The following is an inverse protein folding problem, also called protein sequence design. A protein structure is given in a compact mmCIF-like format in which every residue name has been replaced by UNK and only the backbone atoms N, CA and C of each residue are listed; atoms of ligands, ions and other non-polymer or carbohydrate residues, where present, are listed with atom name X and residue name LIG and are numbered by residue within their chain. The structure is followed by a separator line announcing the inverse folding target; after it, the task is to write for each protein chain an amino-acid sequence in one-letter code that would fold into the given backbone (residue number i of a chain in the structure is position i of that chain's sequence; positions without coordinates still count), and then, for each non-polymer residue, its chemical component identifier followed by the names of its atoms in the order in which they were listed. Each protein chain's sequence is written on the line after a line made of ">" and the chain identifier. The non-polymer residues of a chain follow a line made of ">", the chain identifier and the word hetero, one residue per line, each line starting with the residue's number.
data_IF_994598395383
#
_entry.id   IF_994598395383
#
_cell.length_a   1.000
_cell.length_b   1.000
_cell.length_c   1.000
_cell.angle_alpha   90.00
_cell.angle_beta   90.00
_cell.angle_gamma   90.00
#
_symmetry.space_group_name_H-M   'P 1'
#
loop_
_entity.id
_entity.type
_entity.pdbx_description
1 polymer ?
#
# COMPACT_ATOMS: atom_id res chain seq x y z
N UNK A 1 -21.77 -8.62 5.90
CA UNK A 1 -20.40 -7.99 5.37
C UNK A 1 -20.81 -6.78 4.37
N UNK A 2 -19.52 -5.97 4.82
CA UNK A 2 -19.52 -4.49 4.23
C UNK A 2 -19.07 -4.39 3.02
N UNK A 3 -19.57 -4.69 1.72
CA UNK A 3 -18.70 -4.66 0.61
C UNK A 3 -18.43 -2.76 0.51
N UNK A 4 -16.91 -2.33 0.53
CA UNK A 4 -16.57 -1.34 0.21
C UNK A 4 -16.28 -1.26 -0.91
N UNK A 5 -16.34 -0.09 -1.48
CA UNK A 5 -16.06 0.04 -3.24
C UNK A 5 -14.75 1.40 -3.07
N UNK A 6 -14.25 1.06 -3.96
CA UNK A 6 -12.59 1.55 -3.53
C UNK A 6 -12.42 2.75 -5.34
N UNK A 7 -12.16 3.58 -5.12
CA UNK A 7 -11.43 4.60 -6.16
C UNK A 7 -10.08 4.73 -5.95
N UNK A 8 -9.49 4.84 -7.47
CA UNK A 8 -8.32 5.23 -7.29
C UNK A 8 -7.39 6.08 -8.28
N UNK A 9 -7.25 7.80 -7.23
CA UNK A 9 -6.71 8.90 -8.58
C UNK A 9 -5.11 9.02 -7.85
N UNK A 10 -4.72 9.16 -9.33
CA UNK A 10 -3.92 9.48 -9.70
C UNK A 10 -3.15 11.06 -9.58
N UNK A 11 -2.33 11.65 -8.74
CA UNK A 11 -2.72 12.73 -8.32
C UNK A 11 -1.20 13.54 -9.09
N UNK A 12 -1.30 14.53 -9.94
CA UNK A 12 -0.18 15.01 -10.02
C UNK A 12 0.91 16.06 -8.99
N UNK A 13 0.19 16.12 -8.15
CA UNK A 13 0.51 16.91 -6.48
C UNK A 13 -0.32 16.82 -5.22
N UNK A 14 0.15 16.78 -4.29
CA UNK A 14 -0.40 16.81 -2.93
C UNK A 14 0.10 17.12 -1.95
N UNK A 15 -0.29 18.39 -1.69
CA UNK A 15 0.08 19.05 -0.34
C UNK A 15 -0.36 18.91 1.03
N UNK A 16 0.54 17.61 1.49
CA UNK A 16 0.50 16.95 2.80
C UNK A 16 -0.11 18.58 4.18
N UNK A 17 1.19 19.30 4.21
CA UNK A 17 1.07 20.36 4.53
C UNK A 17 -0.57 21.51 5.13
N UNK A 18 -1.01 20.93 4.23
CA UNK A 18 -2.56 21.48 4.04
C UNK A 18 -3.22 20.81 4.68
N UNK A 19 -3.26 19.63 5.19
CA UNK A 19 -4.29 18.61 5.62
C UNK A 19 -3.38 18.03 6.81
N UNK A 20 -3.78 17.75 8.22
CA UNK A 20 -3.26 17.35 8.88
C UNK A 20 -3.33 15.50 9.03
N UNK A 21 -2.20 14.92 8.55
CA UNK A 21 -2.02 13.72 8.35
C UNK A 21 -1.63 13.03 9.31
N UNK A 22 -1.92 12.13 9.70
CA UNK A 22 -1.42 11.47 10.29
C UNK A 22 0.07 10.73 10.49
N UNK A 23 1.18 9.80 10.91
CA UNK A 23 2.27 9.43 10.76
C UNK A 23 2.47 8.66 9.66
N UNK A 24 2.89 8.35 8.48
CA UNK A 24 2.97 7.95 7.60
C UNK A 24 3.39 6.33 7.58
N UNK A 25 3.47 5.75 7.14
CA UNK A 25 3.93 4.30 7.00
C UNK A 25 4.99 3.93 6.10
N UNK A 26 5.98 3.56 6.16
CA UNK A 26 6.89 3.11 5.39
C UNK A 26 6.41 1.44 5.06
N UNK A 27 6.61 1.41 3.84
CA UNK A 27 6.20 -0.21 3.22
C UNK A 27 7.01 -0.31 1.72
N UNK A 28 7.72 -1.43 1.94
CA UNK A 28 8.80 -2.10 1.19
C UNK A 28 8.11 -3.32 0.98
N UNK A 29 7.84 -3.49 -0.34
CA UNK A 29 7.33 -5.23 -1.26
C UNK A 29 8.61 -5.58 -2.25
N UNK A 30 8.46 -6.61 -2.02
CA UNK A 30 9.60 -7.39 -3.36
C UNK A 30 8.66 -8.82 -3.38
N UNK A 31 8.87 -9.75 -4.50
CA UNK A 31 8.55 -10.99 -4.61
C UNK A 31 10.13 -12.07 -4.87
N UNK A 32 9.96 -12.92 -4.62
CA UNK A 32 10.81 -13.73 -4.99
C UNK A 32 10.49 -15.03 -5.65
N UNK A 33 9.01 -14.94 -6.26
CA UNK A 33 8.28 -16.29 -6.90
C UNK A 33 7.23 -15.91 -7.11
N UNK A 34 6.99 -16.11 -8.36
CA UNK A 34 5.65 -15.76 -9.06
C UNK A 34 5.29 -16.76 -9.86
N UNK A 35 4.33 -17.74 -9.71
CA UNK A 35 3.97 -18.91 -10.44
C UNK A 35 2.24 -19.22 -10.56
N UNK A 36 1.81 -19.88 -11.29
CA UNK A 36 0.10 -20.44 -11.18
C UNK A 36 0.04 -21.01 -9.66
N UNK A 37 0.70 -21.20 -9.09
CA UNK A 37 0.68 -22.09 -8.28
C UNK A 37 1.28 -21.63 -6.69
N UNK A 38 1.79 -20.65 -6.57
CA UNK A 38 2.96 -20.24 -5.76
C UNK A 38 2.94 -18.82 -5.59
N UNK A 39 3.32 -17.77 -4.89
CA UNK A 39 3.35 -16.82 -5.07
C UNK A 39 4.19 -16.22 -3.47
N UNK A 40 5.32 -16.03 -3.32
CA UNK A 40 6.29 -15.40 -2.43
C UNK A 40 6.14 -13.93 -2.54
N UNK A 41 5.51 -13.56 -1.52
CA UNK A 41 5.60 -11.74 -1.55
C UNK A 41 6.55 -11.25 -0.08
N UNK A 42 7.69 -10.59 0.03
CA UNK A 42 7.90 -10.12 1.39
C UNK A 42 7.63 -8.45 1.17
N UNK A 43 7.32 -8.13 2.61
CA UNK A 43 6.65 -7.45 3.19
C UNK A 43 7.29 -6.73 4.08
N UNK A 44 7.67 -4.96 4.43
CA UNK A 44 8.30 -4.37 5.67
C UNK A 44 7.00 -3.27 5.53
N UNK A 45 6.78 -2.90 6.85
CA UNK A 45 5.73 -2.33 6.79
C UNK A 45 6.07 -1.86 8.49
N UNK A 46 7.28 -0.54 8.57
CA UNK A 46 8.05 0.10 9.58
C UNK A 46 9.59 -0.55 9.68
N UNK A 47 9.52 -1.37 10.95
CA UNK A 47 10.20 -2.46 11.43
C UNK A 47 9.61 -3.93 11.64
N UNK A 48 8.18 -4.03 11.20
CA UNK A 48 8.11 -5.11 11.21
C UNK A 48 8.25 -5.53 9.49
N UNK A 49 8.35 -7.45 9.58
CA UNK A 49 9.10 -7.77 8.25
C UNK A 49 7.91 -9.24 8.15
N UNK A 50 7.56 -9.49 6.74
CA UNK A 50 6.07 -10.17 6.61
C UNK A 50 6.58 -10.99 5.57
N UNK A 51 6.52 -12.37 5.80
CA UNK A 51 6.28 -13.21 3.96
C UNK A 51 4.66 -13.38 4.02
N UNK A 52 4.72 -13.36 3.21
CA UNK A 52 3.08 -13.67 2.21
C UNK A 52 2.64 -14.88 1.16
N UNK A 53 2.42 -15.83 2.09
CA UNK A 53 2.42 -17.14 0.65
C UNK A 53 1.22 -17.36 0.23
N UNK A 54 0.75 -16.84 -0.87
CA UNK A 54 -0.53 -17.17 -1.42
C UNK A 54 -1.48 -16.30 -0.62
N UNK A 55 -0.78 -15.32 -0.25
CA UNK A 55 -1.74 -14.45 0.56
C UNK A 55 -1.82 -14.48 2.42
N UNK A 56 -1.39 -16.01 2.63
CA UNK A 56 -1.38 -16.23 3.85
C UNK A 56 -0.08 -15.23 4.55
N UNK A 57 -0.32 -14.48 5.71
CA UNK A 57 0.79 -13.62 6.62
C UNK A 57 1.48 -14.21 7.51
N UNK A 58 2.65 -14.48 7.30
CA UNK A 58 3.46 -14.42 8.80
C UNK A 58 4.55 -13.68 8.28
N UNK A 59 4.75 -13.30 10.28
CA UNK A 59 5.65 -12.14 10.36
C UNK A 59 7.25 -12.99 10.88
N UNK A 60 8.43 -12.01 10.01
CA UNK A 60 9.44 -13.09 9.99
C UNK A 60 10.49 -11.93 10.49
N UNK A 61 11.81 -12.32 10.65
CA UNK A 61 12.84 -11.41 11.45
C UNK A 61 13.25 -10.24 9.83
N UNK A 62 14.06 -9.62 10.55
CA UNK A 62 14.52 -8.34 9.38
C UNK A 62 15.35 -9.36 8.80
N UNK A 63 15.99 -10.11 9.50
CA UNK A 63 17.36 -10.67 9.09
C UNK A 63 17.13 -11.82 7.73
N UNK A 64 16.38 -12.78 7.91
CA UNK A 64 15.59 -13.68 6.92
C UNK A 64 15.00 -12.65 5.60
N UNK A 65 13.85 -11.42 5.95
CA UNK A 65 13.57 -10.27 5.32
C UNK A 65 14.83 -9.41 4.15
N UNK A 66 16.01 -9.29 4.93
CA UNK A 66 17.14 -8.73 4.15
C UNK A 66 18.23 -10.10 3.29
N UNK A 67 18.39 -11.10 3.82
CA UNK A 67 18.36 -11.93 3.26
C UNK A 67 17.57 -12.64 1.81
N UNK A 68 16.29 -12.49 2.04
CA UNK A 68 15.33 -12.72 0.72
C UNK A 68 15.49 -11.76 -0.12
N UNK A 69 15.56 -10.71 0.56
CA UNK A 69 16.26 -9.55 -0.55
C UNK A 69 17.17 -9.59 -1.45
N UNK A 70 18.32 -10.10 -1.61
CA UNK A 70 18.66 -10.57 -2.41
C UNK A 70 17.89 -11.36 -3.70
N UNK A 71 17.45 -12.30 -3.33
CA UNK A 71 16.78 -13.00 -4.51
C UNK A 71 15.32 -12.27 -4.87
N UNK A 72 15.40 -11.21 -4.78
CA UNK A 72 13.95 -10.00 -5.17
C UNK A 72 14.14 -10.45 -7.00
N UNK A 73 13.02 -10.61 -7.46
CA UNK A 73 12.57 -10.61 -8.90
C UNK A 73 11.72 -9.16 -8.91
N UNK A 74 11.74 -8.87 -10.30
CA UNK A 74 11.02 -7.98 -10.51
C UNK A 74 11.44 -6.49 -10.11
N UNK A 75 12.36 -6.58 -9.18
CA UNK A 75 12.79 -5.10 -8.30
C UNK A 75 12.16 -5.05 -6.85
N UNK A 76 12.20 -4.10 -6.36
CA UNK A 76 11.89 -3.84 -5.00
C UNK A 76 10.82 -2.58 -5.29
N UNK A 77 9.44 -2.38 -4.76
CA UNK A 77 8.70 -1.52 -4.47
C UNK A 77 8.74 -0.80 -3.60
N UNK A 78 9.14 0.62 -3.25
CA UNK A 78 9.12 1.14 -1.50
C UNK A 78 7.63 2.58 -2.17
N UNK A 79 7.21 2.08 -1.00
CA UNK A 79 5.86 3.89 -1.10
C UNK A 79 5.77 4.25 0.81
N UNK A 80 5.50 5.30 0.79
CA UNK A 80 4.83 5.67 1.83
C UNK A 80 3.51 5.67 1.62
N UNK A 81 2.82 5.33 2.99
CA UNK A 81 1.01 5.18 3.19
C UNK A 81 0.58 6.43 4.20
N UNK A 82 -0.40 6.99 3.80
CA UNK A 82 -1.13 7.53 5.06
C UNK A 82 -2.55 7.58 4.94
N UNK A 83 -3.05 7.07 6.31
CA UNK A 83 -4.35 7.31 6.43
C UNK A 83 -5.24 7.84 7.18
N UNK A 84 -5.81 8.32 6.50
CA UNK A 84 -6.87 9.48 7.21
C UNK A 84 -8.14 9.73 6.63
N UNK A 85 -9.00 10.55 7.17
CA UNK A 85 -10.56 10.47 7.44
C UNK A 85 -10.83 11.62 6.53
N UNK A 86 -11.89 11.84 5.77
CA UNK A 86 -12.31 12.83 4.67
C UNK A 86 -14.00 12.49 5.16
N UNK A 87 -14.26 13.39 5.99
CA UNK A 87 -15.75 13.04 6.56
C UNK A 87 -15.54 11.84 7.14
N UNK A 88 -16.46 11.05 6.79
CA UNK A 88 -16.21 9.82 7.41
C UNK A 88 -16.15 8.62 6.51
N UNK A 89 -15.38 9.52 5.17
CA UNK A 89 -14.84 8.60 4.09
C UNK A 89 -13.33 7.95 4.48
N UNK A 90 -12.66 6.72 4.58
CA UNK A 90 -11.36 6.36 4.66
C UNK A 90 -10.58 6.51 3.89
N UNK A 91 -9.45 7.46 3.56
CA UNK A 91 -8.56 7.70 2.39
C UNK A 91 -7.37 7.08 2.74
N UNK A 92 -6.80 6.99 1.46
CA UNK A 92 -4.97 6.25 2.06
C UNK A 92 -4.33 6.69 0.47
N UNK A 93 -3.33 8.04 1.00
CA UNK A 93 -2.73 8.56 0.31
C UNK A 93 -1.13 8.30 0.11
N UNK A 94 -0.55 7.45 -0.78
CA UNK A 94 0.25 6.49 -0.92
C UNK A 94 1.48 7.26 -1.92
N UNK A 95 2.28 7.26 -1.30
CA UNK A 95 3.26 8.01 -2.21
C UNK A 95 4.78 7.11 -3.48
N UNK A 96 5.09 6.48 -3.85
CA UNK A 96 6.00 5.69 -4.43
C UNK A 96 6.65 6.84 -4.88
N UNK A 97 8.30 7.00 -3.74
CA UNK A 97 9.29 7.94 -4.25
C UNK A 97 9.72 7.29 -5.25
N UNK A 98 10.26 6.66 -5.97
CA UNK A 98 11.00 6.02 -7.08
C UNK A 98 10.39 6.76 -8.35
N UNK A 99 9.31 5.89 -8.38
CA UNK A 99 8.49 6.46 -10.11
C UNK A 99 7.93 8.08 -9.85
N UNK A 100 8.08 8.69 -8.74
CA UNK A 100 7.71 9.84 -8.14
C UNK A 100 6.28 10.21 -8.97
N UNK A 101 5.21 8.75 -7.91
CA UNK A 101 3.76 8.49 -8.31
C UNK A 101 2.76 9.11 -6.93
N UNK A 102 1.69 9.74 -7.03
CA UNK A 102 1.12 10.08 -5.84
C UNK A 102 -0.12 9.48 -6.41
N UNK A 103 -0.92 8.51 -5.29
CA UNK A 103 -1.94 7.91 -5.22
C UNK A 103 -2.81 8.04 -3.96
N UNK A 104 -3.80 8.90 -4.77
CA UNK A 104 -5.26 8.39 -3.70
C UNK A 104 -6.01 7.11 -3.47
N UNK A 105 -6.27 6.74 -2.80
CA UNK A 105 -7.43 5.80 -2.53
C UNK A 105 -8.24 6.26 -1.80
N UNK A 106 -9.74 6.03 -2.06
CA UNK A 106 -10.84 6.41 -1.48
C UNK A 106 -11.93 5.26 -1.31
N UNK A 107 -12.43 4.83 0.03
CA UNK A 107 -13.43 4.17 0.34
C UNK A 107 -14.72 4.15 0.37
N UNK A 108 -15.65 3.52 -0.15
CA UNK A 108 -17.18 4.25 -0.02
C UNK A 108 -17.63 3.25 0.45
N UNK A 109 -19.05 3.48 1.02
CA UNK A 109 -20.30 2.57 1.27
C UNK A 109 -20.82 1.64 0.21
N UNK A 110 -21.30 2.94 -0.95
CA UNK A 110 -21.59 2.46 -2.04
C UNK A 110 -21.03 2.54 -3.77
N UNK A 111 -21.33 1.95 -4.55
CA UNK A 111 -20.68 2.14 -5.55
C UNK A 111 -21.18 3.51 -6.27
N UNK A 112 -22.70 4.02 -6.29
CA UNK A 112 -23.33 5.22 -6.29
C UNK A 112 -22.46 6.58 -5.67
N UNK A 113 -22.05 6.79 -4.44
CA UNK A 113 -21.55 7.66 -3.60
C UNK A 113 -19.86 7.28 -4.37
N UNK A 114 -18.99 6.50 -4.71
CA UNK A 114 -17.91 6.36 -5.48
C UNK A 114 -17.67 7.34 -6.80
N UNK A 115 -19.13 6.82 -7.14
CA UNK A 115 -19.65 7.49 -8.87
C UNK A 115 -19.41 9.06 -8.67
N UNK A 116 -20.08 9.55 -7.31
CA UNK A 116 -20.35 10.94 -7.03
C UNK A 116 -18.97 11.36 -6.71
N UNK A 117 -18.09 11.12 -6.37
CA UNK A 117 -17.01 11.38 -5.59
C UNK A 117 -16.23 12.09 -6.64
N UNK A 118 -15.73 13.22 -5.89
CA UNK A 118 -14.26 14.62 -6.60
C UNK A 118 -13.65 14.65 -6.11
N UNK A 119 -12.44 13.94 -6.19
CA UNK A 119 -11.51 14.57 -5.56
C UNK A 119 -11.03 15.76 -5.37
#
# INVERSE_FOLDING_TARGET
>A
MNNLFQRIFLLHSFDLNARQMPKGVSITTFYTKISSKETLKFQSVDERYFLLRNNLREEISKKDFEKAREKAILGTLSKKSYEFLEGDRKCLFQIYKEERLFVLKVLFKSEEEARQFKP
#
